data_IF_309857789619
#
_entry.id   IF_309857789619
#
_cell.length_a   1.000
_cell.length_b   1.000
_cell.length_c   1.000
_cell.angle_alpha   90.00
_cell.angle_beta   90.00
_cell.angle_gamma   90.00
#
_symmetry.space_group_name_H-M   'P 1'
#
loop_
_entity.id
_entity.type
_entity.pdbx_description
1 polymer ?
#
# COMPACT_ATOMS: atom_id res chain seq x y z
N UNK A 1 7.32 -6.33 -25.42
CA UNK A 1 6.40 -7.11 -23.98
C UNK A 1 6.60 -8.32 -24.20
N UNK A 2 6.75 -8.57 -23.03
CA UNK A 2 6.96 -10.20 -22.91
C UNK A 2 5.94 -10.88 -22.51
N UNK A 3 5.27 -11.93 -23.00
CA UNK A 3 4.41 -12.80 -22.64
C UNK A 3 4.33 -13.47 -21.55
N UNK A 4 3.43 -13.00 -20.83
CA UNK A 4 3.35 -13.38 -19.24
C UNK A 4 2.53 -14.71 -19.20
N UNK A 5 1.64 -15.44 -20.46
CA UNK A 5 0.96 -16.59 -20.35
C UNK A 5 1.68 -17.66 -20.17
N UNK A 6 2.75 -17.75 -20.28
CA UNK A 6 3.62 -19.00 -20.37
C UNK A 6 3.33 -20.39 -18.81
N UNK A 7 3.39 -19.85 -17.62
CA UNK A 7 2.91 -20.10 -16.39
C UNK A 7 1.69 -20.36 -15.84
N UNK A 8 0.64 -19.76 -16.67
CA UNK A 8 -0.97 -19.97 -16.44
C UNK A 8 -1.18 -18.88 -15.21
N UNK A 9 0.02 -18.20 -14.51
CA UNK A 9 -0.10 -17.32 -14.29
C UNK A 9 0.19 -15.73 -14.36
N UNK A 10 -1.02 -15.18 -14.44
CA UNK A 10 -0.29 -13.44 -14.93
C UNK A 10 0.31 -12.45 -13.88
N UNK A 11 1.39 -12.58 -13.89
CA UNK A 11 2.31 -11.49 -13.17
C UNK A 11 1.57 -10.10 -12.95
N UNK A 12 0.99 -9.74 -13.79
CA UNK A 12 0.67 -7.83 -13.94
C UNK A 12 -0.74 -8.59 -12.92
N UNK A 13 -1.36 -9.43 -13.33
CA UNK A 13 -2.92 -9.58 -12.84
C UNK A 13 -2.85 -9.44 -11.26
N UNK A 14 -1.41 -10.57 -10.59
CA UNK A 14 -1.09 -10.71 -9.28
C UNK A 14 -0.89 -9.50 -8.74
N UNK A 15 0.33 -8.52 -9.16
CA UNK A 15 1.07 -7.17 -9.00
C UNK A 15 -0.40 -6.50 -8.62
N UNK A 16 -1.22 -6.32 -9.65
CA UNK A 16 -1.77 -5.17 -9.63
C UNK A 16 -3.14 -5.64 -8.10
N UNK A 17 -3.65 -6.65 -8.23
CA UNK A 17 -4.33 -7.79 -7.31
C UNK A 17 -4.04 -7.22 -5.90
N UNK A 18 -2.36 -7.11 -5.72
CA UNK A 18 -1.75 -7.02 -4.46
C UNK A 18 -1.86 -5.74 -3.93
N UNK A 19 -1.25 -5.07 -4.82
CA UNK A 19 -1.75 -3.39 -4.61
C UNK A 19 -2.97 -1.98 -4.46
N UNK A 20 -3.52 -2.90 -5.56
CA UNK A 20 -4.77 -1.98 -5.33
C UNK A 20 -5.97 -3.19 -4.49
N UNK A 21 -5.68 -3.39 -2.98
CA UNK A 21 -6.25 -3.22 -2.11
C UNK A 21 -6.50 -2.07 -1.38
N UNK A 22 -7.91 -1.67 -0.87
CA UNK A 22 -8.38 -0.68 0.67
C UNK A 22 -6.69 -0.24 1.48
N UNK A 23 -6.37 -1.26 1.80
CA UNK A 23 -5.34 -1.45 3.05
C UNK A 23 -3.97 -1.16 2.28
N UNK A 24 -3.92 -1.63 1.48
CA UNK A 24 -2.30 -1.46 0.89
C UNK A 24 -2.35 -0.23 0.26
N UNK A 25 -2.83 0.53 -0.52
CA UNK A 25 -3.19 1.46 -0.82
C UNK A 25 -2.97 2.87 0.38
N UNK A 26 -3.46 2.39 1.43
CA UNK A 26 -3.79 2.95 3.08
C UNK A 26 -2.47 3.35 3.08
N UNK A 27 -1.68 1.87 3.45
CA UNK A 27 -0.22 1.94 3.89
C UNK A 27 0.59 2.52 3.46
N UNK A 28 0.48 2.42 2.04
CA UNK A 28 1.65 2.79 0.64
C UNK A 28 1.77 4.19 1.19
N UNK A 29 0.15 5.39 0.75
CA UNK A 29 0.01 6.64 1.46
C UNK A 29 0.75 6.94 2.83
N UNK A 30 0.43 6.46 3.66
CA UNK A 30 0.92 6.63 5.20
C UNK A 30 2.39 6.96 5.11
N UNK A 31 2.99 6.07 4.90
CA UNK A 31 4.36 5.36 4.76
C UNK A 31 5.20 6.82 3.52
N UNK A 32 3.90 6.95 2.37
CA UNK A 32 4.48 8.44 1.72
C UNK A 32 4.72 9.96 2.55
N UNK A 33 3.50 9.68 3.51
CA UNK A 33 3.56 10.83 3.54
C UNK A 33 4.76 11.20 4.96
N UNK A 34 4.74 10.62 5.99
CA UNK A 34 5.27 10.32 7.48
C UNK A 34 6.63 9.82 6.87
N UNK A 35 7.32 8.95 5.89
CA UNK A 35 8.87 8.66 5.83
C UNK A 35 8.56 7.50 6.66
N UNK A 36 9.26 7.35 7.14
CA UNK A 36 9.95 5.92 8.12
C UNK A 36 9.32 5.79 9.15
N UNK A 37 7.91 4.96 9.43
CA UNK A 37 7.48 5.32 10.98
C UNK A 37 7.43 3.60 11.72
N UNK A 38 6.98 3.46 13.19
CA UNK A 38 6.31 2.34 13.35
C UNK A 38 5.32 1.78 13.30
N UNK A 39 4.93 0.66 13.24
CA UNK A 39 3.70 -0.16 12.90
C UNK A 39 2.39 0.40 13.78
N UNK A 40 2.70 0.60 15.16
CA UNK A 40 1.62 1.63 15.92
C UNK A 40 1.35 3.02 15.38
N UNK A 41 2.30 3.55 14.70
CA UNK A 41 2.26 4.89 14.14
C UNK A 41 1.15 4.86 12.53
N UNK A 42 1.52 3.53 12.28
CA UNK A 42 0.85 3.33 10.56
C UNK A 42 -0.85 3.01 11.47
N UNK A 43 -0.88 2.07 12.38
CA UNK A 43 -2.19 1.71 12.96
C UNK A 43 -2.98 3.10 13.01
N UNK A 44 -2.17 3.68 13.98
CA UNK A 44 -2.64 5.20 14.41
C UNK A 44 -3.30 6.03 13.28
N UNK A 45 -2.33 6.30 12.19
CA UNK A 45 -2.81 6.41 11.29
C UNK A 45 -4.11 6.41 10.20
N UNK A 46 -3.76 5.11 10.34
CA UNK A 46 -5.16 4.35 9.30
C UNK A 46 -6.66 4.53 9.94
N UNK A 47 -6.33 4.00 11.28
CA UNK A 47 -7.64 3.49 11.93
C UNK A 47 -8.36 2.70 12.21
N UNK A 48 -8.76 2.37 10.95
CA UNK A 48 -9.55 1.23 11.44
C UNK A 48 -9.01 -0.15 10.77
N UNK A 49 -7.73 0.02 10.29
CA UNK A 49 -7.18 -1.43 9.85
C UNK A 49 -6.73 -1.96 11.49
N UNK A 50 -7.45 -3.72 11.47
CA UNK A 50 -6.90 -4.23 12.41
C UNK A 50 -5.03 -4.78 12.66
N UNK A 51 -4.93 -5.34 13.83
CA UNK A 51 -3.49 -5.33 14.04
C UNK A 51 -2.69 -6.74 13.09
N UNK A 52 -3.80 -7.76 12.89
CA UNK A 52 -3.86 -8.54 12.06
C UNK A 52 -3.92 -8.29 10.25
N UNK A 53 -4.81 -7.28 10.20
CA UNK A 53 -4.61 -7.30 8.56
C UNK A 53 -3.43 -6.50 8.22
N UNK A 54 -3.14 -5.25 9.28
CA UNK A 54 -1.89 -4.38 8.68
C UNK A 54 -0.66 -5.40 8.91
N UNK A 55 -0.50 -6.08 9.49
CA UNK A 55 0.70 -7.26 9.42
C UNK A 55 1.01 -8.01 8.36
N UNK A 56 -0.34 -8.52 7.65
CA UNK A 56 -0.51 -9.09 6.42
C UNK A 56 -0.37 -8.42 5.24
N UNK A 57 -0.78 -7.23 5.31
CA UNK A 57 -0.41 -5.78 4.46
C UNK A 57 0.84 -5.56 4.17
N UNK A 58 1.77 -5.07 5.62
CA UNK A 58 3.23 -5.08 5.40
C UNK A 58 4.26 -5.64 5.16
N UNK A 59 3.39 -7.05 5.69
CA UNK A 59 4.43 -8.71 4.81
C UNK A 59 4.52 -8.89 2.94
N UNK A 60 3.35 -8.90 2.82
CA UNK A 60 3.01 -8.10 1.61
C UNK A 60 3.66 -7.50 0.59
N UNK A 61 3.30 -6.03 1.35
CA UNK A 61 4.25 -5.24 0.79
C UNK A 61 6.04 -5.28 0.63
N UNK A 62 6.54 -6.00 1.43
CA UNK A 62 7.60 -6.17 2.07
C UNK A 62 8.22 -7.14 1.04
N UNK A 63 7.66 -8.44 0.88
CA UNK A 63 7.69 -9.13 -0.08
C UNK A 63 7.92 -8.84 -1.31
N UNK A 64 7.12 -7.70 -1.62
CA UNK A 64 7.12 -7.67 -3.13
C UNK A 64 7.68 -5.99 -3.42
N UNK A 65 9.08 -5.91 -2.23
CA UNK A 65 9.71 -4.73 -2.33
C UNK A 65 9.35 -3.07 -2.71
N UNK A 66 7.96 -3.29 -1.86
CA UNK A 66 7.69 -2.12 -1.97
C UNK A 66 7.90 -1.14 -0.89
N UNK A 67 7.99 -1.88 0.39
CA UNK A 67 8.40 -1.18 1.92
C UNK A 67 9.62 -2.07 2.18
N UNK A 68 10.30 -1.45 3.14
CA UNK A 68 11.79 -1.68 3.54
C UNK A 68 11.39 -2.05 5.47
N UNK A 69 11.50 -3.18 6.05
CA UNK A 69 11.43 -3.39 7.43
C UNK A 69 12.96 -2.99 7.52
N UNK A 70 13.17 -2.41 9.12
CA UNK A 70 13.96 -2.06 9.31
C UNK A 70 13.99 -2.52 10.89
N UNK A 71 15.28 -3.01 11.61
CA UNK A 71 15.00 -3.93 12.92
C UNK A 71 16.63 -2.91 13.14
N UNK A 72 16.27 -1.85 14.27
CA UNK A 72 17.31 -1.89 15.55
C UNK A 72 17.62 -1.98 16.38
N UNK A 73 18.62 -2.91 16.86
CA UNK A 73 18.93 -3.51 18.08
C UNK A 73 19.26 -2.49 19.27
N UNK A 74 18.07 -1.81 19.82
CA UNK A 74 17.69 -1.32 21.11
C UNK A 74 16.94 -2.24 21.93
N UNK A 75 16.77 -1.73 22.87
CA UNK A 75 15.87 -2.47 24.30
C UNK A 75 14.93 -1.57 24.63
N UNK A 76 13.27 -2.00 24.30
CA UNK A 76 13.20 -3.45 23.38
C UNK A 76 13.48 -2.36 22.10
N UNK A 77 13.06 -3.53 20.95
CA UNK A 77 13.89 -3.48 20.16
C UNK A 77 12.90 -2.51 18.96
N UNK A 78 13.79 -1.63 18.07
CA UNK A 78 12.55 -0.69 17.16
C UNK A 78 12.64 -1.24 15.97
N UNK A 79 10.87 -0.95 15.68
CA UNK A 79 11.24 -1.42 13.67
C UNK A 79 10.35 -0.49 12.85
N UNK A 80 10.98 -0.31 12.05
CA UNK A 80 10.50 1.04 11.27
C UNK A 80 10.48 0.32 10.20
N UNK A 81 8.92 1.03 9.08
CA UNK A 81 8.89 0.67 8.09
C UNK A 81 8.83 2.42 7.37
N UNK A 82 9.50 2.00 6.16
CA UNK A 82 9.43 2.73 5.08
C UNK A 82 9.09 2.70 3.66
N UNK A 83 8.96 3.60 2.63
CA UNK A 83 8.69 2.93 1.14
C UNK A 83 10.53 3.29 0.21
N UNK A 84 10.47 1.99 -0.02
CA UNK A 84 11.86 1.52 -1.11
C UNK A 84 11.67 2.51 -2.25
N UNK A 85 12.33 2.77 -3.12
CA UNK A 85 12.71 3.60 -4.58
C UNK A 85 11.31 3.07 -5.15
N UNK A 86 11.13 1.71 -5.37
CA UNK A 86 9.95 1.13 -6.16
C UNK A 86 8.64 0.97 -5.50
N UNK A 87 8.21 1.59 -4.48
CA UNK A 87 7.44 2.02 -3.39
C UNK A 87 6.87 2.97 -3.55
N UNK A 88 8.32 4.27 -4.01
CA UNK A 88 8.14 5.58 -4.06
C UNK A 88 7.56 5.68 -5.68
N UNK A 89 7.69 5.13 -6.57
CA UNK A 89 7.40 5.22 -7.92
C UNK A 89 6.23 5.07 -8.23
N UNK A 90 5.48 4.22 -7.23
CA UNK A 90 3.91 3.73 -7.48
C UNK A 90 3.10 4.78 -7.05
N UNK A 91 3.84 5.51 -6.12
CA UNK A 91 3.16 6.93 -5.62
C UNK A 91 2.13 8.14 -6.98
N UNK A 92 3.42 8.50 -7.78
CA UNK A 92 2.47 9.15 -8.49
C UNK A 92 1.29 8.62 -9.36
N UNK A 93 1.67 7.32 -9.61
CA UNK A 93 0.04 7.11 -10.21
C UNK A 93 -1.30 6.28 -9.46
N UNK A 94 -0.73 6.40 -7.68
CA UNK A 94 -1.78 5.91 -6.99
C UNK A 94 -2.58 7.60 -6.70
N UNK A 95 -1.59 8.67 -6.85
CA UNK A 95 -2.45 10.08 -6.64
C UNK A 95 -3.21 10.56 -7.90
N UNK A 96 -2.40 9.92 -9.10
CA UNK A 96 -3.34 9.92 -9.99
C UNK A 96 -4.90 9.29 -9.85
N UNK A 97 -4.56 8.13 -9.31
CA UNK A 97 -5.62 7.48 -9.37
C UNK A 97 -7.09 8.14 -8.06
N UNK A 98 -6.00 8.87 -7.25
CA UNK A 98 -6.77 8.92 -6.22
C UNK A 98 -7.79 10.49 -6.30
N UNK A 99 -6.68 11.34 -7.54
CA UNK A 99 -7.43 12.58 -7.68
C UNK A 99 -8.62 12.18 -8.61
N UNK A 100 -8.47 11.16 -9.53
CA UNK A 100 -9.66 11.03 -10.68
C UNK A 100 -10.43 10.55 -9.59
N UNK A 101 -10.93 9.27 -8.55
CA UNK A 101 -11.72 9.28 -7.92
C UNK A 101 -12.72 10.74 -7.11
N UNK A 102 -11.44 11.71 -6.72
CA UNK A 102 -12.23 12.40 -6.11
C UNK A 102 -12.79 13.75 -6.94
N UNK A 103 -12.80 13.51 -7.95
CA UNK A 103 -12.82 14.56 -9.40
C UNK A 103 -14.84 14.04 -9.39
N UNK A 104 -14.35 12.88 -9.55
CA UNK A 104 -15.41 12.05 -10.23
C UNK A 104 -16.70 11.46 -8.89
N UNK A 105 -16.06 11.70 -7.57
CA UNK A 105 -16.81 11.03 -6.13
C UNK A 105 -18.62 11.54 -6.09
N UNK A 106 -18.57 12.89 -6.67
CA UNK A 106 -19.76 13.31 -6.33
C UNK A 106 -21.06 12.69 -7.16
N UNK A 107 -20.72 12.50 -8.55
CA UNK A 107 -21.78 12.30 -9.60
C UNK A 107 -21.48 10.78 -9.07
N UNK A 108 -20.66 9.47 -9.04
CA UNK A 108 -20.34 8.27 -9.10
C UNK A 108 -21.26 8.06 -7.77
N UNK A 109 -21.58 8.78 -6.53
CA UNK A 109 -22.41 8.71 -5.41
C UNK A 109 -23.66 9.36 -5.74
N UNK A 110 -24.39 10.31 -6.35
CA UNK A 110 -25.27 10.02 -7.01
C UNK A 110 -25.93 9.39 -7.57
N UNK A 111 -25.32 8.74 -8.81
CA UNK A 111 -26.10 7.22 -9.92
C UNK A 111 -26.18 6.36 -8.91
N UNK A 112 -25.34 6.00 -7.50
CA UNK A 112 -25.69 5.23 -6.81
C UNK A 112 -26.83 5.43 -6.44
N UNK A 113 -27.53 6.52 -5.71
CA UNK A 113 -28.35 6.74 -4.86
C UNK A 113 -29.80 6.64 -6.18
N UNK A 114 -30.34 6.57 -7.04
CA UNK A 114 -30.50 6.26 -7.84
C UNK A 114 -31.65 4.90 -8.10
#
# INVERSE_FOLDING_TARGET
MQNFHHSGICPIRDIIARISTKWAMLVLTTLHTNGAIRFNDIQKSIGEISQRMLTITLRSLETDGLIKRTVYPEVPPRVEYKLTQRGESLMPILKMLTDWALDHAEEIIKDRQK
#
